data_IF_719603881438
#
_entry.id   IF_719603881438
#
_cell.length_a   1.000
_cell.length_b   1.000
_cell.length_c   1.000
_cell.angle_alpha   90.00
_cell.angle_beta   90.00
_cell.angle_gamma   90.00
#
_symmetry.space_group_name_H-M   'P 1'
#
loop_
_entity.id
_entity.type
_entity.pdbx_description
1 polymer ?
#
# COMPACT_ATOMS: atom_id res chain seq x y z
N UNK A 1 -8.42 6.11 -27.67
CA UNK A 1 -8.09 4.98 -27.37
C UNK A 1 -9.26 4.28 -27.93
N UNK A 2 -9.49 3.57 -29.56
CA UNK A 2 -11.09 2.96 -29.28
C UNK A 2 -10.67 1.57 -29.93
N UNK A 3 -11.20 1.05 -28.49
CA UNK A 3 -10.67 -0.91 -27.83
C UNK A 3 -12.16 -0.96 -28.72
N UNK A 4 -11.92 -2.09 -29.38
CA UNK A 4 -12.94 -2.91 -30.33
C UNK A 4 -12.99 -4.37 -29.77
N UNK A 5 -13.72 -4.80 -28.61
CA UNK A 5 -13.89 -5.86 -28.14
C UNK A 5 -14.87 -6.76 -28.98
N UNK A 6 -14.27 -8.22 -29.04
CA UNK A 6 -15.31 -9.23 -29.79
C UNK A 6 -15.17 -10.88 -29.02
N UNK A 7 -15.92 -11.35 -29.61
CA UNK A 7 -16.43 -12.56 -29.28
C UNK A 7 -16.61 -12.72 -27.42
N UNK A 8 -17.63 -11.88 -27.35
CA UNK A 8 -17.81 -11.66 -25.89
C UNK A 8 -18.30 -12.74 -25.02
N UNK A 9 -18.84 -13.19 -24.29
CA UNK A 9 -19.69 -13.97 -23.86
C UNK A 9 -21.30 -12.73 -23.42
N UNK A 10 -21.99 -13.58 -24.33
CA UNK A 10 -23.59 -12.72 -23.82
C UNK A 10 -24.13 -12.86 -22.51
N UNK A 11 -23.58 -13.57 -21.88
CA UNK A 11 -23.94 -13.53 -20.28
C UNK A 11 -23.89 -12.49 -19.75
N UNK A 12 -22.12 -12.48 -19.72
CA UNK A 12 -21.31 -10.92 -19.47
C UNK A 12 -22.05 -9.59 -19.84
N UNK A 13 -22.39 -9.95 -20.60
CA UNK A 13 -23.07 -8.47 -21.61
C UNK A 13 -24.60 -8.04 -20.73
N UNK A 14 -25.62 -9.04 -21.17
CA UNK A 14 -26.59 -8.92 -20.03
C UNK A 14 -26.59 -8.53 -18.99
N UNK A 15 -25.43 -9.24 -18.17
CA UNK A 15 -25.23 -8.57 -16.57
C UNK A 15 -24.63 -7.44 -16.50
N UNK A 16 -23.98 -6.92 -17.75
CA UNK A 16 -23.64 -5.31 -18.09
C UNK A 16 -24.83 -4.44 -18.23
N UNK A 17 -25.90 -4.75 -18.73
CA UNK A 17 -26.90 -4.12 -19.67
C UNK A 17 -27.32 -3.89 -18.03
N UNK A 18 -27.97 -5.00 -17.31
CA UNK A 18 -28.51 -5.48 -16.25
C UNK A 18 -27.94 -3.83 -15.01
N UNK A 19 -26.88 -4.12 -15.20
CA UNK A 19 -25.91 -2.77 -14.13
C UNK A 19 -26.34 -1.67 -14.50
N UNK A 20 -26.15 -1.29 -15.94
CA UNK A 20 -26.20 0.11 -16.88
C UNK A 20 -28.34 0.95 -16.09
N UNK A 21 -28.64 -0.14 -16.25
CA UNK A 21 -29.94 0.02 -15.83
C UNK A 21 -30.29 0.09 -14.86
N UNK A 22 -29.90 -0.05 -13.75
CA UNK A 22 -30.13 -0.07 -12.46
C UNK A 22 -29.24 1.23 -11.85
N UNK A 23 -27.81 1.69 -12.60
CA UNK A 23 -27.45 2.60 -12.13
C UNK A 23 -27.73 4.33 -12.85
N UNK A 24 -28.26 3.96 -14.07
CA UNK A 24 -28.74 5.03 -14.90
C UNK A 24 -30.83 5.32 -14.46
N UNK A 25 -30.89 4.46 -13.44
CA UNK A 25 -32.27 4.45 -12.51
C UNK A 25 -31.80 5.35 -11.44
N UNK A 26 -30.59 4.89 -10.83
CA UNK A 26 -30.40 6.13 -10.09
C UNK A 26 -30.29 7.35 -10.61
N UNK A 27 -29.29 7.71 -11.48
CA UNK A 27 -28.74 8.51 -11.65
C UNK A 27 -29.68 9.37 -12.59
N UNK A 28 -31.20 8.97 -12.90
CA UNK A 28 -32.52 9.32 -13.57
C UNK A 28 -32.07 10.24 -14.76
N UNK A 29 -30.69 9.20 -15.25
CA UNK A 29 -30.66 9.21 -17.19
C UNK A 29 -29.97 8.08 -17.36
N UNK A 30 -30.12 7.59 -18.52
CA UNK A 30 -29.17 6.69 -19.64
C UNK A 30 -28.13 6.80 -19.43
N UNK A 31 -27.57 5.58 -18.57
CA UNK A 31 -26.04 5.13 -18.38
C UNK A 31 -25.72 4.20 -19.31
N UNK A 32 -24.96 4.19 -20.28
CA UNK A 32 -23.71 3.67 -21.03
C UNK A 32 -22.99 2.37 -20.59
N UNK A 33 -22.90 1.27 -21.61
CA UNK A 33 -21.73 0.17 -21.41
C UNK A 33 -20.69 0.95 -21.01
N UNK A 34 -20.15 2.24 -21.85
CA UNK A 34 -18.55 2.52 -22.12
C UNK A 34 -18.42 3.49 -20.39
N UNK A 35 -19.47 4.12 -20.07
CA UNK A 35 -19.53 4.67 -18.83
C UNK A 35 -19.46 3.75 -17.75
N UNK A 36 -20.01 2.76 -17.54
CA UNK A 36 -19.95 1.42 -17.31
C UNK A 36 -18.40 0.77 -16.92
N UNK A 37 -17.74 0.57 -17.90
CA UNK A 37 -16.76 -0.20 -18.34
C UNK A 37 -15.71 1.25 -17.65
N UNK A 38 -15.65 2.13 -18.27
CA UNK A 38 -14.42 2.77 -18.16
C UNK A 38 -14.82 3.54 -16.03
N UNK A 39 -15.95 3.01 -15.50
CA UNK A 39 -15.56 3.39 -14.62
C UNK A 39 -15.05 2.25 -13.53
N UNK A 40 -15.61 0.97 -14.19
CA UNK A 40 -15.01 -0.20 -13.78
C UNK A 40 -13.11 -0.09 -13.83
N UNK A 41 -12.41 0.74 -15.24
CA UNK A 41 -11.42 0.34 -15.36
C UNK A 41 -10.67 1.19 -14.39
N UNK A 42 -11.60 2.53 -14.25
CA UNK A 42 -10.74 3.59 -13.48
C UNK A 42 -10.84 3.12 -11.75
N UNK A 43 -11.97 2.48 -11.48
CA UNK A 43 -11.94 1.82 -9.90
C UNK A 43 -10.76 0.60 -9.75
N UNK A 44 -10.95 -0.34 -10.82
CA UNK A 44 -9.73 -1.18 -10.51
C UNK A 44 -8.18 -0.34 -10.67
N UNK A 45 -8.20 0.22 -11.62
CA UNK A 45 -6.74 0.79 -11.76
C UNK A 45 -5.94 1.65 -9.71
N UNK A 46 -6.95 2.45 -9.84
CA UNK A 46 -7.05 3.31 -8.77
C UNK A 46 -7.63 2.70 -7.37
N UNK A 47 -7.68 1.11 -7.39
CA UNK A 47 -7.53 0.37 -6.17
C UNK A 47 -5.81 -0.24 -6.09
N UNK A 48 -5.96 -1.31 -7.59
CA UNK A 48 -4.21 -1.66 -7.63
C UNK A 48 -3.16 -0.85 -7.18
N UNK A 49 -3.42 0.28 -7.49
CA UNK A 49 -2.37 1.82 -7.88
C UNK A 49 -2.19 2.10 -6.24
N UNK A 50 -3.35 1.97 -5.30
CA UNK A 50 -3.40 2.84 -3.86
C UNK A 50 -2.90 1.12 -3.05
N UNK A 51 -3.08 -0.03 -3.59
CA UNK A 51 -3.16 -0.76 -2.67
C UNK A 51 -1.38 -1.08 -2.51
N UNK A 52 -0.42 -1.05 -3.90
CA UNK A 52 0.97 -0.97 -4.38
C UNK A 52 1.50 0.09 -3.75
N UNK A 53 1.19 1.07 -3.72
CA UNK A 53 1.52 2.49 -2.97
C UNK A 53 1.67 2.38 -1.47
N UNK A 54 0.33 2.17 -0.69
CA UNK A 54 0.28 1.59 0.61
C UNK A 54 1.43 0.43 1.00
N UNK A 55 1.17 -0.58 0.78
CA UNK A 55 2.31 -1.83 0.32
C UNK A 55 3.86 -1.10 0.41
N UNK A 56 4.24 -0.72 -0.94
CA UNK A 56 5.64 -0.08 -0.59
C UNK A 56 6.01 0.76 0.57
N UNK A 57 5.35 1.70 0.58
CA UNK A 57 5.02 3.25 1.65
C UNK A 57 5.33 2.18 3.60
N UNK A 58 4.01 1.29 3.72
CA UNK A 58 4.44 0.38 4.59
C UNK A 58 5.29 -0.72 5.16
N UNK A 59 6.04 -1.09 3.84
CA UNK A 59 7.53 -1.45 3.89
C UNK A 59 8.64 -0.68 4.47
N UNK A 60 8.80 0.71 3.80
CA UNK A 60 9.48 1.59 3.68
C UNK A 60 9.62 1.72 5.48
N UNK A 61 8.16 1.92 5.74
CA UNK A 61 8.12 2.05 7.49
C UNK A 61 8.30 1.48 8.09
N UNK A 62 8.26 0.12 7.37
CA UNK A 62 8.82 -0.88 8.14
C UNK A 62 10.27 -1.59 8.69
N UNK A 63 10.92 -0.95 7.52
CA UNK A 63 12.11 -1.27 7.49
C UNK A 63 13.42 0.11 8.23
N UNK A 64 12.56 1.15 7.95
CA UNK A 64 13.34 2.38 9.12
C UNK A 64 12.43 1.83 10.67
N UNK A 65 11.81 1.60 10.99
CA UNK A 65 11.81 0.69 12.27
C UNK A 65 11.95 0.46 12.86
N UNK A 66 12.79 -0.94 12.34
CA UNK A 66 13.66 -1.62 11.92
C UNK A 66 15.10 -1.61 12.46
N UNK A 67 15.18 -0.98 11.50
CA UNK A 67 16.71 -0.15 11.59
C UNK A 67 17.23 1.26 12.64
N UNK A 68 16.04 1.58 12.95
CA UNK A 68 16.51 2.88 14.44
C UNK A 68 15.95 1.69 15.21
N UNK A 69 15.48 0.73 15.72
CA UNK A 69 15.37 -0.02 17.18
C UNK A 69 16.81 -0.88 17.07
N UNK A 70 17.40 -1.38 16.06
CA UNK A 70 18.67 -2.02 15.97
C UNK A 70 19.89 -0.79 16.13
N UNK A 71 19.45 0.16 15.98
CA UNK A 71 20.46 1.92 15.99
C UNK A 71 20.75 2.09 17.92
N UNK A 72 19.57 2.02 17.84
CA UNK A 72 19.35 2.21 19.71
C UNK A 72 19.69 0.97 20.27
N UNK A 73 19.80 -0.60 20.29
CA UNK A 73 20.02 -1.14 20.78
C UNK A 73 21.47 -1.17 20.73
N UNK A 74 22.46 -0.67 19.54
CA UNK A 74 23.66 -0.49 19.35
C UNK A 74 24.48 0.30 20.37
N UNK A 75 23.53 1.36 20.28
CA UNK A 75 23.82 2.70 21.17
C UNK A 75 24.06 2.54 22.88
N UNK A 76 23.09 1.67 23.32
CA UNK A 76 22.76 1.45 24.70
C UNK A 76 24.11 0.03 24.91
N UNK A 77 24.49 -0.84 24.05
CA UNK A 77 25.67 -1.84 24.40
C UNK A 77 26.69 -0.74 24.06
N UNK A 78 26.89 0.22 23.27
CA UNK A 78 28.15 1.10 23.55
C UNK A 78 28.27 1.89 24.54
N UNK A 79 27.03 2.35 25.40
CA UNK A 79 27.22 2.70 26.71
C UNK A 79 27.67 2.36 27.42
N UNK A 80 26.84 0.52 27.72
CA UNK A 80 27.09 -0.30 28.51
C UNK A 80 28.75 -0.67 29.02
N UNK A 81 29.61 -1.21 27.06
CA UNK A 81 31.09 -1.30 26.91
C UNK A 81 31.87 0.04 27.66
N UNK A 82 31.14 1.51 27.37
CA UNK A 82 31.61 2.49 27.59
C UNK A 82 32.08 2.39 29.48
N UNK A 83 30.39 2.58 30.16
CA UNK A 83 30.43 2.50 31.55
C UNK A 83 31.44 1.72 32.45
N UNK A 84 31.22 0.45 31.60
CA UNK A 84 32.58 -1.16 32.34
C UNK A 84 34.32 -0.62 32.02
N UNK A 85 34.02 0.10 31.17
CA UNK A 85 35.95 1.01 30.76
C UNK A 85 36.25 1.35 31.88
N UNK A 86 35.28 2.95 31.88
CA UNK A 86 35.29 4.10 32.65
C UNK A 86 35.44 3.37 34.25
N UNK A 87 34.60 2.29 34.62
CA UNK A 87 34.50 1.98 36.05
C UNK A 87 36.25 0.99 35.94
N UNK A 88 36.50 0.63 34.99
CA UNK A 88 37.54 -0.21 35.48
C UNK A 88 38.51 0.51 35.30
N UNK A 89 39.20 1.51 34.63
CA UNK A 89 39.85 2.61 34.91
C UNK A 89 40.24 3.39 35.83
N UNK A 90 38.96 3.44 36.61
CA UNK A 90 38.71 4.47 37.95
C UNK A 90 39.48 3.53 38.85
N UNK A 91 38.89 2.34 39.09
CA UNK A 91 39.73 1.26 39.76
C UNK A 91 41.07 0.94 39.64
N UNK A 92 41.71 1.32 38.73
CA UNK A 92 43.49 0.86 38.45
C UNK A 92 44.00 2.11 39.10
N UNK A 93 43.47 3.26 39.23
CA UNK A 93 43.85 4.83 39.91
C UNK A 93 43.87 4.68 40.72
N UNK A 94 42.75 3.74 41.57
CA UNK A 94 42.76 3.94 43.06
C UNK A 94 43.37 3.28 43.79
N UNK A 95 44.17 2.32 43.18
CA UNK A 95 44.96 0.92 43.76
C UNK A 95 46.20 1.15 43.23
#
# INVERSE_FOLDING_TARGET
>A
MDIHVRNTNPNHIAEIDKRCKEIGKKLGRRYYRWEYINMIFEEHFDREYRRNKEGKFDEAVTNVSVTLDRQSDKLQEYIDATNELVASMMKLHEG
#
